data_IF_316997579219
#
_entry.id   IF_316997579219
#
_cell.length_a   1.000
_cell.length_b   1.000
_cell.length_c   1.000
_cell.angle_alpha   90.00
_cell.angle_beta   90.00
_cell.angle_gamma   90.00
#
_symmetry.space_group_name_H-M   'P 1'
#
loop_
_entity.id
_entity.type
_entity.pdbx_description
1 polymer ?
#
# COMPACT_ATOMS: atom_id res chain seq x y z
N UNK A 1 -14.98 -1.50 5.89
CA UNK A 1 -14.90 0.00 6.89
C UNK A 1 -15.08 0.68 6.07
N UNK A 2 -15.70 1.48 7.25
CA UNK A 2 -16.44 3.15 6.98
C UNK A 2 -16.04 3.91 8.05
N UNK A 3 -14.70 4.54 7.93
CA UNK A 3 -14.19 5.45 8.73
C UNK A 3 -13.48 5.00 9.84
N UNK A 4 -13.99 5.38 10.86
CA UNK A 4 -13.86 5.54 12.18
C UNK A 4 -15.21 4.22 13.33
N UNK A 5 -15.70 3.84 11.91
CA UNK A 5 -17.15 2.69 12.19
C UNK A 5 -16.29 1.77 12.05
N UNK A 6 -16.67 0.71 13.40
CA UNK A 6 -16.36 -0.48 13.48
C UNK A 6 -16.27 -1.42 11.88
N UNK A 7 -15.88 -2.53 12.12
CA UNK A 7 -15.74 -3.30 10.96
C UNK A 7 -17.35 -3.97 10.58
N UNK A 8 -17.59 -3.85 9.26
CA UNK A 8 -19.39 -4.64 9.03
C UNK A 8 -18.85 -6.00 8.42
N UNK A 9 -19.79 -6.50 9.55
CA UNK A 9 -19.72 -7.79 8.94
C UNK A 9 -21.01 -8.12 7.85
N UNK A 10 -20.46 -9.25 7.16
CA UNK A 10 -21.44 -9.37 6.03
C UNK A 10 -21.44 -10.86 5.65
N UNK A 11 -22.10 -11.49 4.91
CA UNK A 11 -21.96 -13.42 4.65
C UNK A 11 -21.84 -12.80 3.02
N UNK A 12 -21.82 -12.18 2.28
CA UNK A 12 -21.04 -12.51 1.34
C UNK A 12 -20.03 -12.68 1.47
N UNK A 13 -19.08 -13.62 1.09
CA UNK A 13 -17.94 -14.18 0.65
C UNK A 13 -17.27 -13.41 -0.47
N UNK A 14 -16.03 -13.31 -0.65
CA UNK A 14 -15.00 -12.68 -1.66
C UNK A 14 -13.84 -13.18 -1.28
N UNK A 15 -12.95 -13.17 -2.41
CA UNK A 15 -11.99 -14.37 -2.24
C UNK A 15 -11.01 -13.75 -3.73
N UNK A 16 -10.39 -12.50 -3.35
CA UNK A 16 -9.21 -12.16 -3.92
C UNK A 16 -7.71 -13.06 -4.67
N UNK A 17 -8.26 -13.14 -6.05
CA UNK A 17 -7.17 -13.34 -6.86
C UNK A 17 -6.40 -12.44 -7.34
N UNK A 18 -4.88 -12.66 -8.30
CA UNK A 18 -4.82 -11.73 -8.85
C UNK A 18 -4.89 -10.86 -10.27
N UNK A 19 -6.06 -11.77 -10.92
CA UNK A 19 -6.77 -10.90 -11.79
C UNK A 19 -8.11 -10.67 -11.37
N UNK A 20 -8.82 -11.72 -10.80
CA UNK A 20 -10.11 -11.47 -10.76
C UNK A 20 -10.17 -11.80 -9.13
N UNK A 21 -11.67 -11.66 -8.66
CA UNK A 21 -12.40 -11.79 -7.31
C UNK A 21 -13.57 -12.18 -7.57
N UNK A 22 -13.44 -13.89 -7.01
CA UNK A 22 -14.38 -14.86 -6.91
C UNK A 22 -15.20 -14.22 -5.48
N UNK A 23 -17.26 -14.35 -6.35
CA UNK A 23 -17.55 -14.50 -4.88
C UNK A 23 -18.20 -15.30 -5.29
N UNK A 24 -17.83 -16.71 -4.65
CA UNK A 24 -18.63 -18.17 -4.15
C UNK A 24 -20.13 -17.67 -3.65
N UNK A 25 -20.43 -17.18 -2.68
CA UNK A 25 -22.23 -16.98 -2.86
C UNK A 25 -22.73 -16.01 -3.08
N UNK A 26 -22.77 -15.40 -4.34
CA UNK A 26 -23.46 -14.45 -4.61
C UNK A 26 -23.35 -14.58 -6.53
N UNK A 27 -24.98 -15.52 -6.34
CA UNK A 27 -25.23 -15.99 -8.01
C UNK A 27 -25.52 -14.48 -9.07
N UNK A 28 -25.54 -13.95 -9.67
CA UNK A 28 -25.34 -13.27 -10.47
C UNK A 28 -24.42 -12.19 -10.43
N UNK A 29 -23.88 -12.09 -9.27
CA UNK A 29 -23.00 -10.84 -8.86
C UNK A 29 -21.74 -11.08 -9.68
N UNK A 30 -21.31 -9.72 -10.31
CA UNK A 30 -19.89 -10.12 -10.75
C UNK A 30 -20.07 -8.89 -11.98
N UNK A 31 -18.80 -8.58 -12.78
CA UNK A 31 -18.29 -7.79 -13.60
C UNK A 31 -17.35 -7.32 -14.07
N UNK A 32 -17.04 -5.88 -14.11
CA UNK A 32 -15.66 -5.43 -14.43
C UNK A 32 -15.29 -4.54 -13.48
N UNK A 33 -14.29 -4.31 -13.23
CA UNK A 33 -13.59 -3.21 -12.32
C UNK A 33 -14.47 -1.85 -12.57
N UNK A 34 -14.78 -1.05 -11.70
CA UNK A 34 -15.18 0.40 -12.10
C UNK A 34 -14.03 1.17 -12.43
N UNK A 35 -12.95 0.98 -11.98
CA UNK A 35 -11.07 1.41 -12.04
C UNK A 35 -10.83 1.46 -13.83
N UNK A 36 -11.83 0.65 -14.23
CA UNK A 36 -10.96 -0.03 -15.98
C UNK A 36 -12.34 1.42 -16.54
N UNK A 37 -11.93 2.23 -17.10
CA UNK A 37 -12.64 3.47 -17.31
C UNK A 37 -12.45 3.07 -19.20
N UNK A 38 -11.79 2.46 -19.64
CA UNK A 38 -11.38 2.71 -21.31
C UNK A 38 -12.73 1.63 -22.47
N UNK A 39 -13.65 1.73 -22.88
CA UNK A 39 -14.83 0.92 -23.26
C UNK A 39 -14.49 0.08 -24.11
N UNK A 40 -12.68 0.07 -24.51
CA UNK A 40 -12.40 -0.91 -25.76
C UNK A 40 -12.09 -2.38 -24.81
N UNK A 41 -11.30 -1.95 -23.73
CA UNK A 41 -10.77 -2.83 -22.59
C UNK A 41 -12.26 -3.58 -22.16
N UNK A 42 -13.08 -2.52 -21.67
CA UNK A 42 -14.12 -3.66 -21.04
C UNK A 42 -14.91 -4.36 -22.03
N UNK A 43 -14.81 -3.82 -23.56
CA UNK A 43 -15.63 -4.78 -24.51
C UNK A 43 -14.73 -6.19 -24.75
N UNK A 44 -13.63 -6.11 -24.61
CA UNK A 44 -12.74 -7.79 -24.72
C UNK A 44 -12.97 -8.49 -23.30
N UNK A 45 -12.62 -7.72 -22.27
CA UNK A 45 -12.57 -8.48 -20.77
C UNK A 45 -14.31 -9.19 -20.78
N UNK A 46 -15.73 -8.49 -21.59
CA UNK A 46 -16.54 -8.96 -21.48
C UNK A 46 -16.84 -10.53 -22.77
N UNK A 47 -16.11 -10.04 -23.39
CA UNK A 47 -15.91 -11.19 -24.04
C UNK A 47 -15.26 -12.73 -23.53
N UNK A 48 -13.58 -12.21 -22.60
CA UNK A 48 -13.58 -13.24 -22.40
C UNK A 48 -14.66 -13.97 -21.32
N UNK A 49 -15.10 -13.02 -20.28
CA UNK A 49 -15.88 -13.54 -19.43
C UNK A 49 -17.12 -14.39 -19.46
N UNK A 50 -17.77 -13.89 -20.97
CA UNK A 50 -18.73 -14.92 -21.53
C UNK A 50 -17.97 -16.18 -22.33
N UNK A 51 -17.20 -16.55 -22.15
CA UNK A 51 -15.84 -17.86 -22.34
C UNK A 51 -15.61 -18.59 -21.79
N UNK A 52 -15.45 -17.95 -20.53
CA UNK A 52 -15.66 -18.50 -18.96
C UNK A 52 -16.72 -19.17 -18.64
N UNK A 53 -16.95 -20.44 -18.20
CA UNK A 53 -17.63 -21.49 -17.82
C UNK A 53 -17.65 -20.87 -15.86
N UNK A 54 -18.43 -19.94 -15.43
CA UNK A 54 -18.58 -19.74 -14.49
C UNK A 54 -19.64 -20.47 -13.35
N UNK A 55 -19.28 -21.25 -12.21
CA UNK A 55 -20.66 -21.78 -11.48
C UNK A 55 -21.58 -20.57 -11.79
N UNK A 56 -23.08 -21.14 -12.21
CA UNK A 56 -23.97 -20.35 -11.68
C UNK A 56 -24.41 -19.66 -9.93
N UNK A 57 -23.96 -20.82 -9.35
CA UNK A 57 -24.09 -19.73 -8.07
C UNK A 57 -23.03 -18.80 -7.76
N UNK A 58 -21.79 -18.54 -8.41
CA UNK A 58 -20.57 -17.75 -7.87
C UNK A 58 -20.43 -16.91 -9.15
N UNK A 59 -20.41 -15.41 -8.17
CA UNK A 59 -19.73 -14.34 -9.11
C UNK A 59 -18.48 -14.03 -9.21
N UNK A 60 -17.73 -12.98 -10.20
CA UNK A 60 -16.96 -12.84 -10.83
C UNK A 60 -16.65 -11.35 -11.04
N UNK A 61 -15.87 -10.74 -10.66
CA UNK A 61 -15.13 -9.33 -10.91
C UNK A 61 -13.60 -9.43 -11.49
N UNK A 62 -13.44 -9.07 -12.35
CA UNK A 62 -12.28 -8.98 -13.64
C UNK A 62 -11.71 -7.17 -12.38
N UNK A 63 -10.28 -7.69 -11.99
CA UNK A 63 -9.57 -6.75 -11.31
C UNK A 63 -8.86 -5.73 -12.92
N UNK A 64 -8.11 -4.30 -12.33
CA UNK A 64 -7.05 -3.56 -12.54
C UNK A 64 -6.25 -4.42 -13.45
N UNK A 65 -5.73 -5.63 -13.01
CA UNK A 65 -4.34 -6.34 -12.93
C UNK A 65 -5.12 -7.19 -14.35
N UNK A 66 -6.04 -7.50 -14.24
CA UNK A 66 -6.46 -8.50 -15.09
C UNK A 66 -7.34 -7.98 -16.46
N UNK A 67 -7.20 -6.37 -16.76
CA UNK A 67 -7.50 -5.43 -18.02
C UNK A 67 -6.62 -5.93 -19.22
N UNK A 68 -5.51 -6.10 -19.36
CA UNK A 68 -5.22 -6.80 -20.59
C UNK A 68 -4.00 -8.38 -20.62
N UNK A 69 -4.59 -9.03 -19.80
CA UNK A 69 -4.80 -10.60 -19.27
C UNK A 69 -5.47 -11.37 -20.17
N UNK A 70 -4.75 -12.68 -20.90
CA UNK A 70 -5.71 -13.59 -21.82
C UNK A 70 -6.77 -14.50 -20.99
N UNK A 71 -7.80 -15.15 -21.99
CA UNK A 71 -8.37 -16.18 -21.21
C UNK A 71 -7.94 -16.97 -20.55
N UNK A 72 -6.53 -17.74 -20.58
CA UNK A 72 -5.68 -18.57 -20.36
C UNK A 72 -5.14 -18.31 -18.99
N UNK A 73 -4.52 -16.87 -18.58
CA UNK A 73 -4.60 -16.30 -17.28
C UNK A 73 -5.59 -16.24 -16.16
N UNK A 74 -6.65 -16.04 -16.83
CA UNK A 74 -8.08 -15.27 -16.20
C UNK A 74 -8.63 -17.09 -15.67
N UNK A 75 -8.56 -17.71 -16.44
CA UNK A 75 -9.10 -18.84 -16.05
C UNK A 75 -8.21 -19.51 -15.07
N UNK A 76 -6.81 -19.88 -14.99
CA UNK A 76 -6.08 -20.28 -14.19
C UNK A 76 -6.30 -19.80 -12.75
N UNK A 77 -6.47 -18.78 -12.95
CA UNK A 77 -6.46 -17.53 -11.62
C UNK A 77 -8.26 -17.96 -10.63
N UNK A 78 -8.96 -18.23 -11.74
CA UNK A 78 -10.42 -18.44 -11.73
C UNK A 78 -10.04 -20.23 -10.89
N UNK A 79 -9.16 -21.15 -11.36
CA UNK A 79 -9.36 -22.60 -10.90
C UNK A 79 -8.61 -22.38 -9.58
N UNK A 80 -7.70 -21.82 -9.16
CA UNK A 80 -6.82 -21.44 -7.96
C UNK A 80 -7.98 -21.05 -7.06
N UNK A 81 -9.07 -19.84 -7.11
CA UNK A 81 -9.56 -19.61 -6.53
C UNK A 81 -11.12 -20.31 -5.82
N UNK A 82 -11.16 -21.17 -7.16
CA UNK A 82 -12.21 -22.42 -6.85
C UNK A 82 -11.44 -23.46 -5.54
N UNK A 83 -10.46 -23.83 -6.28
CA UNK A 83 -9.45 -24.67 -4.85
C UNK A 83 -9.58 -24.23 -3.59
N UNK A 84 -9.06 -23.00 -3.72
CA UNK A 84 -9.24 -22.35 -1.89
C UNK A 84 -10.45 -22.18 -1.26
N UNK A 85 -11.61 -21.89 -2.49
CA UNK A 85 -12.88 -22.04 -1.78
C UNK A 85 -13.03 -23.63 -1.52
N UNK A 86 -13.37 -24.33 -1.98
CA UNK A 86 -13.18 -25.98 -1.77
C UNK A 86 -12.31 -25.77 -0.68
N UNK A 87 -11.19 -25.76 -0.23
CA UNK A 87 -10.64 -25.78 1.38
C UNK A 87 -11.11 -25.32 2.00
N UNK A 88 -11.94 -24.10 1.87
CA UNK A 88 -12.62 -23.18 3.29
C UNK A 88 -13.95 -23.79 3.46
N UNK A 89 -14.72 -24.35 2.32
CA UNK A 89 -15.49 -25.05 2.89
C UNK A 89 -15.51 -26.66 3.45
N UNK A 90 -14.91 -27.10 3.28
CA UNK A 90 -14.05 -28.42 3.92
C UNK A 90 -13.69 -28.12 5.29
N UNK A 91 -12.62 -27.12 5.15
CA UNK A 91 -11.97 -26.61 6.78
C UNK A 91 -13.80 -26.28 7.89
N UNK A 92 -14.54 -25.59 7.09
CA UNK A 92 -15.72 -24.77 7.58
C UNK A 92 -16.73 -26.13 8.09
N UNK A 93 -16.76 -27.11 7.58
CA UNK A 93 -17.14 -28.25 7.95
C UNK A 93 -17.13 -29.43 8.98
N UNK A 94 -15.48 -29.18 8.96
CA UNK A 94 -14.89 -29.96 9.88
C UNK A 94 -14.57 -29.56 10.84
N UNK A 95 -14.78 -28.03 11.00
CA UNK A 95 -14.47 -27.17 12.41
C UNK A 95 -15.82 -27.53 13.60
N UNK A 96 -15.89 -27.15 15.20
CA UNK A 96 -16.68 -26.40 15.47
C UNK A 96 -16.44 -25.15 15.80
N UNK A 97 -17.53 -23.86 15.34
CA UNK A 97 -17.87 -23.17 15.79
C UNK A 97 -17.13 -22.38 17.32
N UNK A 98 -16.82 -21.06 17.29
CA UNK A 98 -15.99 -20.28 16.62
C UNK A 98 -14.63 -20.68 16.10
N UNK A 99 -14.33 -21.05 14.61
CA UNK A 99 -13.25 -21.40 14.36
C UNK A 99 -12.85 -20.33 13.74
N UNK A 100 -11.56 -20.54 12.84
CA UNK A 100 -10.89 -19.70 11.81
C UNK A 100 -10.40 -20.43 10.58
N UNK A 101 -11.14 -20.39 9.75
CA UNK A 101 -11.26 -21.75 8.35
C UNK A 101 -10.67 -20.90 7.51
N UNK A 102 -10.65 -19.39 7.12
CA UNK A 102 -9.25 -18.64 6.94
C UNK A 102 -8.86 -17.72 6.84
N UNK A 103 -7.41 -17.26 6.37
CA UNK A 103 -7.04 -16.11 6.61
C UNK A 103 -5.97 -15.37 5.62
N UNK A 104 -6.29 -14.28 5.11
CA UNK A 104 -5.36 -13.22 3.99
C UNK A 104 -4.33 -12.67 4.70
N UNK A 105 -3.75 -13.19 5.87
CA UNK A 105 -2.81 -12.34 6.89
C UNK A 105 -1.59 -12.50 6.50
N UNK A 106 -1.00 -13.00 5.43
CA UNK A 106 0.38 -13.22 4.49
C UNK A 106 0.60 -12.47 4.01
N UNK A 107 1.40 -11.41 4.52
CA UNK A 107 2.33 -10.03 3.97
C UNK A 107 3.32 -10.85 2.47
N UNK A 108 3.69 -11.73 2.34
CA UNK A 108 4.19 -11.74 0.99
C UNK A 108 3.50 -12.07 0.10
N UNK A 109 2.56 -12.77 0.77
CA UNK A 109 1.14 -13.63 -0.97
C UNK A 109 0.31 -12.05 -0.98
N UNK A 110 0.14 -11.41 -0.24
CA UNK A 110 -0.51 -9.87 -0.56
C UNK A 110 0.23 -8.98 -1.70
N UNK A 111 1.45 -9.01 -1.06
CA UNK A 111 2.62 -8.08 -2.17
C UNK A 111 2.30 -8.52 -3.58
N UNK A 112 3.13 -10.23 -3.47
CA UNK A 112 3.19 -10.73 -4.95
C UNK A 112 1.78 -10.39 -5.63
N UNK A 113 -0.02 -10.75 -5.21
CA UNK A 113 -0.93 -10.72 -5.19
C UNK A 113 -1.23 -9.07 -6.67
N UNK A 114 -1.24 -8.10 -5.01
CA UNK A 114 -1.64 -6.83 -5.49
C UNK A 114 -0.64 -5.86 -6.29
N UNK A 115 0.49 -5.82 -5.61
CA UNK A 115 1.75 -5.03 -5.96
C UNK A 115 2.63 -5.20 -7.38
N UNK A 116 3.13 -6.89 -6.85
CA UNK A 116 3.71 -7.11 -8.41
C UNK A 116 3.06 -6.73 -9.93
N UNK A 117 3.91 -6.40 -10.75
CA UNK A 117 3.20 -5.80 -12.08
C UNK A 117 4.59 -6.25 -13.07
N UNK A 118 4.13 -6.59 -14.21
CA UNK A 118 5.10 -6.85 -15.34
C UNK A 118 6.46 -5.57 -15.25
N UNK A 119 6.63 -4.72 -14.35
CA UNK A 119 7.38 -3.21 -14.84
C UNK A 119 8.20 -4.00 -13.51
N UNK A 120 8.32 -5.30 -12.59
CA UNK A 120 8.79 -5.09 -12.00
C UNK A 120 9.81 -6.41 -12.33
N UNK A 121 10.95 -5.77 -11.86
CA UNK A 121 12.11 -6.76 -12.45
C UNK A 121 12.43 -7.95 -11.15
N UNK A 122 12.72 -7.70 -10.42
CA UNK A 122 13.26 -8.47 -9.01
C UNK A 122 12.34 -8.28 -7.82
N UNK A 123 11.92 -9.48 -7.01
CA UNK A 123 11.99 -9.46 -5.73
C UNK A 123 12.66 -10.21 -4.60
N UNK A 124 13.20 -9.14 -3.98
CA UNK A 124 14.70 -10.09 -3.17
C UNK A 124 13.97 -10.02 -1.68
N UNK A 125 13.66 -10.82 -1.11
CA UNK A 125 13.78 -11.35 -0.14
C UNK A 125 14.74 -12.13 0.85
N UNK A 126 14.91 -11.76 1.78
CA UNK A 126 15.36 -12.07 3.11
C UNK A 126 14.78 -13.23 3.87
N UNK A 127 15.53 -14.01 4.52
CA UNK A 127 14.96 -14.87 5.29
C UNK A 127 15.00 -16.83 4.20
N UNK A 128 15.02 -17.92 4.47
CA UNK A 128 14.92 -18.86 3.82
C UNK A 128 13.55 -18.84 3.42
N UNK A 129 12.65 -19.27 4.68
CA UNK A 129 11.15 -19.25 4.99
C UNK A 129 10.43 -18.43 3.86
N UNK A 130 10.63 -17.32 4.10
CA UNK A 130 10.25 -16.49 3.15
C UNK A 130 10.01 -16.44 1.86
N UNK A 131 11.38 -16.39 1.84
CA UNK A 131 12.21 -16.48 -0.01
C UNK A 131 10.91 -18.17 -0.43
N UNK A 132 11.47 -19.48 0.27
CA UNK A 132 10.60 -20.75 -0.13
C UNK A 132 8.57 -20.45 0.08
N UNK A 133 8.07 -19.63 0.75
CA UNK A 133 7.06 -19.36 0.54
C UNK A 133 6.37 -18.45 -0.61
N UNK A 134 7.37 -17.19 -1.10
CA UNK A 134 7.22 -16.09 -1.82
C UNK A 134 7.05 -17.60 -3.41
N UNK A 135 8.08 -18.36 -3.37
CA UNK A 135 8.65 -19.01 -4.72
C UNK A 135 7.14 -19.89 -5.08
N UNK A 136 6.76 -20.38 -3.72
CA UNK A 136 5.67 -21.63 -3.94
C UNK A 136 4.60 -20.93 -3.96
N UNK A 137 4.31 -19.31 -3.67
CA UNK A 137 2.75 -18.63 -4.08
C UNK A 137 3.17 -17.88 -5.67
N UNK A 138 4.05 -17.36 -6.18
CA UNK A 138 4.55 -17.24 -7.47
C UNK A 138 4.63 -18.41 -8.12
N UNK A 139 4.61 -19.23 -7.95
CA UNK A 139 4.87 -20.52 -8.67
C UNK A 139 3.17 -20.86 -9.27
N UNK A 140 2.29 -21.15 -8.17
CA UNK A 140 1.04 -20.98 -7.86
C UNK A 140 0.50 -20.40 -9.65
N UNK A 141 0.62 -18.99 -8.38
CA UNK A 141 -0.48 -18.00 -9.36
C UNK A 141 0.40 -17.53 -11.17
N UNK A 142 1.67 -17.39 -10.85
CA UNK A 142 2.38 -16.83 -12.39
C UNK A 142 3.78 -17.54 -12.71
N UNK A 143 3.45 -19.46 -12.86
CA UNK A 143 5.01 -19.64 -12.93
C UNK A 143 6.13 -19.31 -13.98
N UNK A 144 5.66 -18.31 -14.81
CA UNK A 144 6.68 -17.69 -16.00
C UNK A 144 7.14 -16.49 -14.81
N UNK A 145 6.56 -16.22 -14.06
CA UNK A 145 7.56 -15.29 -13.11
C UNK A 145 8.60 -15.32 -12.37
N UNK A 146 8.43 -16.76 -11.63
CA UNK A 146 9.14 -17.34 -10.84
C UNK A 146 10.55 -16.99 -10.22
N UNK A 147 10.88 -16.83 -11.82
CA UNK A 147 12.49 -15.61 -11.94
C UNK A 147 13.31 -14.54 -11.67
N UNK A 148 11.82 -13.84 -10.95
CA UNK A 148 11.96 -12.63 -10.89
C UNK A 148 11.81 -13.23 -9.28
N UNK A 149 11.77 -13.61 -8.65
CA UNK A 149 12.26 -14.13 -7.05
C UNK A 149 13.52 -14.13 -6.73
N UNK A 150 14.18 -13.44 -6.08
CA UNK A 150 15.70 -13.88 -5.62
C UNK A 150 15.97 -13.95 -4.29
N UNK A 151 16.86 -14.86 -3.65
CA UNK A 151 17.05 -14.67 -2.37
C UNK A 151 18.41 -13.31 -1.74
N UNK A 152 17.77 -13.26 -0.78
CA UNK A 152 18.95 -11.78 -0.66
C UNK A 152 20.08 -12.87 0.09
N UNK A 153 21.33 -12.19 0.00
CA UNK A 153 22.69 -13.44 0.38
C UNK A 153 23.48 -12.05 1.21
N UNK A 154 23.21 -10.82 1.20
CA UNK A 154 23.80 -9.65 1.92
C UNK A 154 24.48 -9.89 3.61
N UNK A 155 25.33 -9.69 3.85
CA UNK A 155 25.53 -9.79 5.37
C UNK A 155 25.06 -8.65 5.88
N UNK A 156 24.23 -7.14 5.30
CA UNK A 156 23.65 -6.64 5.99
C UNK A 156 22.30 -6.53 5.88
N UNK A 157 21.80 -6.50 6.82
CA UNK A 157 20.06 -6.57 6.47
C UNK A 157 19.43 -6.17 5.23
N UNK A 158 18.58 -6.42 5.11
CA UNK A 158 18.23 -5.94 3.71
C UNK A 158 17.24 -4.33 3.21
N UNK A 159 16.36 -4.31 4.75
CA UNK A 159 15.63 -3.06 5.00
C UNK A 159 16.88 -1.96 5.28
N UNK A 160 17.81 -2.95 6.08
CA UNK A 160 18.93 -1.47 6.59
C UNK A 160 19.79 -1.03 5.20
N UNK A 161 20.43 -2.03 4.60
CA UNK A 161 20.98 -1.90 2.94
C UNK A 161 20.25 -0.81 2.07
N UNK A 162 18.84 -0.79 1.77
CA UNK A 162 18.21 -0.19 1.39
C UNK A 162 17.02 1.36 1.63
N UNK A 163 17.83 1.32 3.04
CA UNK A 163 17.06 2.90 3.47
C UNK A 163 15.99 2.33 3.65
N UNK A 164 15.26 0.97 4.38
CA UNK A 164 13.61 1.23 4.32
C UNK A 164 13.02 1.56 5.98
N UNK A 165 14.22 1.09 6.69
CA UNK A 165 14.36 1.55 8.09
C UNK A 165 13.90 2.73 8.36
N UNK A 166 15.09 3.65 7.91
CA UNK A 166 14.95 5.30 8.27
C UNK A 166 13.95 5.54 7.69
N UNK A 167 13.05 5.37 6.58
CA UNK A 167 11.91 5.54 6.15
C UNK A 167 10.70 5.04 6.58
N UNK A 168 10.64 4.40 7.59
CA UNK A 168 9.10 3.49 8.39
C UNK A 168 9.56 4.50 9.42
N UNK A 169 10.60 4.61 9.88
CA UNK A 169 10.29 5.62 10.80
C UNK A 169 9.90 7.41 10.47
N UNK A 170 10.01 7.70 9.77
CA UNK A 170 10.08 8.86 9.09
C UNK A 170 8.33 8.92 9.04
N UNK A 171 7.80 7.87 8.22
CA UNK A 171 6.02 7.48 8.00
C UNK A 171 5.52 7.91 10.00
N UNK A 172 6.07 8.07 10.73
CA UNK A 172 5.30 9.15 12.22
C UNK A 172 5.29 10.11 12.26
N UNK A 173 6.47 11.02 11.93
CA UNK A 173 6.96 12.34 11.45
C UNK A 173 5.56 13.05 11.11
N UNK A 174 5.02 14.01 12.44
CA UNK A 174 3.94 14.92 11.39
C UNK A 174 4.77 15.57 10.35
N UNK A 175 5.76 16.14 10.01
CA UNK A 175 6.48 17.29 9.43
C UNK A 175 7.28 16.17 8.23
N UNK A 176 7.19 17.15 7.18
CA UNK A 176 7.97 15.73 5.98
C UNK A 176 8.21 17.46 5.14
N UNK A 177 10.05 17.37 5.37
CA UNK A 177 10.64 18.77 4.29
C UNK A 177 11.03 17.95 2.89
N UNK A 178 10.19 19.17 2.54
CA UNK A 178 10.58 19.58 0.95
C UNK A 178 12.50 19.41 0.41
N UNK A 179 12.38 18.99 -0.74
CA UNK A 179 13.73 19.52 -1.53
C UNK A 179 13.96 20.38 -1.63
N UNK A 180 12.72 21.75 -1.88
CA UNK A 180 13.22 23.55 -2.03
C UNK A 180 13.39 23.87 -1.02
N UNK A 181 13.14 22.85 0.27
CA UNK A 181 12.75 24.02 1.87
C UNK A 181 12.02 23.74 2.08
N UNK A 182 10.90 23.68 1.36
CA UNK A 182 9.49 24.29 2.03
C UNK A 182 9.18 22.79 3.22
N UNK A 183 8.31 22.79 3.19
CA UNK A 183 7.76 21.43 4.35
C UNK A 183 6.17 20.81 4.16
N UNK A 184 5.37 20.27 4.65
CA UNK A 184 4.52 19.75 4.57
C UNK A 184 3.79 19.42 6.07
N UNK A 185 3.31 19.38 6.99
CA UNK A 185 2.54 18.94 8.36
C UNK A 185 1.04 18.17 7.94
N UNK A 186 1.47 16.82 8.99
CA UNK A 186 0.13 16.19 8.50
C UNK A 186 -0.44 15.34 9.90
N UNK A 187 -1.74 16.55 10.47
CA UNK A 187 -2.32 15.84 11.46
C UNK A 187 -3.52 15.20 11.54
N UNK A 188 -3.31 13.71 11.96
CA UNK A 188 -4.80 13.22 12.17
C UNK A 188 -5.77 13.90 13.04
N UNK A 189 -6.53 14.00 13.25
CA UNK A 189 -7.88 14.31 14.10
C UNK A 189 -8.77 13.23 13.80
N UNK A 190 -9.84 13.32 15.02
CA UNK A 190 -10.45 12.67 15.10
C UNK A 190 -11.79 12.28 14.49
N UNK A 191 -11.78 13.48 13.03
CA UNK A 191 -12.53 13.55 11.84
C UNK A 191 -12.21 13.24 10.65
N UNK A 192 -11.00 14.19 10.73
CA UNK A 192 -10.30 14.66 9.65
C UNK A 192 -9.13 14.23 9.30
N UNK A 193 -8.34 13.74 8.54
CA UNK A 193 -6.71 14.38 8.33
C UNK A 193 -6.79 16.14 7.63
N UNK A 194 -5.75 16.70 8.37
CA UNK A 194 -5.56 17.95 7.93
C UNK A 194 -4.09 18.13 7.78
N UNK A 195 -4.11 18.61 6.61
CA UNK A 195 -2.52 18.54 5.75
C UNK A 195 -2.22 20.19 5.67
N UNK A 196 -1.23 20.41 6.43
CA UNK A 196 -0.77 22.04 5.73
C UNK A 196 0.60 22.27 5.21
N UNK A 197 0.55 23.02 4.34
CA UNK A 197 1.92 23.27 3.13
C UNK A 197 2.91 24.32 3.74
N UNK A 198 3.72 24.57 3.91
CA UNK A 198 4.79 25.74 4.60
C UNK A 198 5.66 25.61 3.09
N UNK A 199 6.08 27.09 2.45
CA UNK A 199 7.27 27.19 1.57
C UNK A 199 8.52 27.46 2.50
N UNK A 200 8.74 27.59 3.57
CA UNK A 200 9.98 27.46 4.33
C UNK A 200 10.90 28.63 3.68
N UNK A 201 11.98 28.19 3.59
CA UNK A 201 13.45 29.10 2.81
C UNK A 201 13.05 28.83 1.34
N UNK A 202 11.74 28.08 1.02
CA UNK A 202 11.62 28.31 -0.71
C UNK A 202 11.23 29.95 -1.38
N UNK A 203 12.72 30.41 -1.38
CA UNK A 203 12.63 31.62 -1.96
C UNK A 203 13.57 31.72 -3.14
N UNK A 204 13.64 30.92 -3.96
CA UNK A 204 14.21 30.92 -4.84
C UNK A 204 13.82 31.59 -6.16
N UNK A 205 12.33 31.96 -6.54
CA UNK A 205 11.73 32.49 -7.10
C UNK A 205 11.74 34.00 -7.23
N UNK A 206 11.68 34.85 -8.28
CA UNK A 206 11.24 35.88 -7.92
C UNK A 206 9.93 36.84 -7.95
N UNK A 207 9.39 35.52 -8.00
CA UNK A 207 7.77 36.14 -7.99
C UNK A 207 7.01 34.88 -6.94
N UNK A 208 6.63 35.41 -5.89
CA UNK A 208 5.65 35.03 -4.97
C UNK A 208 5.07 34.00 -5.20
N UNK A 209 3.96 34.05 -6.63
CA UNK A 209 2.92 33.32 -7.17
C UNK A 209 3.72 32.04 -8.25
N UNK A 210 4.62 31.80 -8.44
CA UNK A 210 5.89 30.95 -9.13
C UNK A 210 6.62 30.02 -8.03
N UNK A 211 7.10 30.59 -6.87
CA UNK A 211 7.73 29.90 -5.57
C UNK A 211 6.34 29.37 -5.01
N UNK A 212 4.68 30.09 -4.75
CA UNK A 212 4.01 28.98 -4.32
C UNK A 212 3.60 28.51 -5.30
N UNK A 213 3.30 27.85 -6.54
CA UNK A 213 2.90 27.04 -7.59
C UNK A 213 4.07 25.79 -7.33
N UNK A 214 5.23 26.39 -7.80
CA UNK A 214 6.07 25.28 -7.44
C UNK A 214 6.49 24.50 -5.98
N UNK A 215 6.31 24.98 -5.02
CA UNK A 215 5.97 24.17 -3.73
C UNK A 215 4.79 23.55 -3.95
N UNK A 216 3.65 24.28 -4.46
CA UNK A 216 2.18 23.70 -4.28
C UNK A 216 2.31 22.32 -5.17
N UNK A 217 3.01 21.77 -6.13
CA UNK A 217 3.20 21.16 -6.94
C UNK A 217 4.44 19.68 -6.61
N UNK A 218 5.38 19.91 -5.68
CA UNK A 218 6.15 19.48 -5.07
C UNK A 218 5.42 18.60 -3.77
N UNK A 219 4.36 19.50 -2.89
CA UNK A 219 3.90 19.28 -2.14
C UNK A 219 2.35 18.04 -2.50
N UNK A 220 1.82 18.27 -3.71
CA UNK A 220 1.11 17.46 -4.14
C UNK A 220 1.72 16.69 -4.65
N UNK A 221 3.14 16.12 -5.08
CA UNK A 221 3.66 14.47 -5.27
C UNK A 221 3.93 14.41 -3.81
N UNK A 222 4.43 14.82 -2.89
CA UNK A 222 4.79 14.11 -1.57
C UNK A 222 3.59 13.74 -0.89
N UNK A 223 2.20 14.65 -1.09
CA UNK A 223 1.04 14.01 0.02
C UNK A 223 0.97 13.13 -1.17
N UNK A 224 0.46 12.65 -1.99
CA UNK A 224 -0.30 11.60 -2.78
C UNK A 224 0.77 10.61 -2.27
N UNK A 225 2.31 10.42 -2.16
CA UNK A 225 3.01 9.74 -1.58
C UNK A 225 2.71 9.23 -0.38
N UNK A 226 2.59 10.28 1.11
CA UNK A 226 1.90 9.98 1.82
C UNK A 226 0.90 9.66 2.61
N UNK A 227 0.14 9.57 1.67
CA UNK A 227 -1.26 9.20 1.90
C UNK A 227 -1.50 7.61 1.82
N UNK A 228 -0.34 7.45 0.77
CA UNK A 228 -0.80 5.93 0.24
C UNK A 228 0.70 5.24 1.32
N UNK A 229 1.62 6.12 1.85
CA UNK A 229 2.79 4.99 2.57
C UNK A 229 1.37 5.00 3.94
N UNK A 230 1.12 6.10 4.69
CA UNK A 230 0.47 6.23 6.12
C UNK A 230 -0.78 5.23 6.19
N UNK A 231 -1.77 5.16 4.53
CA UNK A 231 -2.78 4.85 4.74
C UNK A 231 -3.94 5.85 5.42
N UNK A 232 -3.97 6.82 4.78
CA UNK A 232 -4.55 7.40 5.36
C UNK A 232 -5.82 8.16 4.59
N UNK A 233 -6.85 7.96 5.16
CA UNK A 233 -8.57 7.39 5.14
C UNK A 233 -9.57 8.73 5.64
N UNK A 234 -10.48 8.64 5.03
CA UNK A 234 -11.68 9.02 5.67
C UNK A 234 -11.59 10.69 5.00
N UNK A 235 -11.64 11.75 5.28
CA UNK A 235 -11.95 13.00 4.82
C UNK A 235 -10.36 14.09 5.27
N UNK A 236 -9.75 13.88 3.92
CA UNK A 236 -8.59 14.47 3.94
C UNK A 236 -8.56 16.01 3.39
N UNK A 237 -8.21 17.00 4.40
CA UNK A 237 -8.27 18.49 3.87
C UNK A 237 -6.55 19.01 3.54
N UNK A 238 -6.39 19.50 2.74
CA UNK A 238 -5.11 19.85 2.42
C UNK A 238 -5.54 20.96 2.17
N UNK A 239 -4.07 22.01 2.66
CA UNK A 239 -4.17 23.78 2.68
C UNK A 239 -3.00 24.15 1.98
N UNK A 240 -3.29 24.18 0.62
CA UNK A 240 -2.06 24.78 -0.33
C UNK A 240 -1.86 26.17 -0.32
N UNK A 241 -0.66 25.98 -0.59
CA UNK A 241 -0.07 28.29 -0.52
C UNK A 241 -1.33 28.79 -1.32
N UNK A 242 -1.51 30.12 -0.90
CA UNK A 242 -2.47 30.50 -1.66
C UNK A 242 -1.90 31.31 -3.36
N UNK A 243 -2.85 30.69 -4.02
CA UNK A 243 -2.81 31.01 -5.50
C UNK A 243 -3.41 32.41 -6.20
N UNK A 244 -3.38 33.07 -6.55
CA UNK A 244 -4.51 34.23 -7.56
C UNK A 244 -4.98 33.75 -8.69
N UNK A 245 -3.72 32.51 -9.24
CA UNK A 245 -4.27 32.31 -10.84
C UNK A 245 -5.31 30.87 -10.58
N UNK A 246 -6.42 30.75 -11.41
CA UNK A 246 -7.48 29.80 -11.33
C UNK A 246 -6.35 29.07 -12.38
N UNK A 247 -5.73 28.99 -12.90
CA UNK A 247 -5.15 28.02 -14.09
C UNK A 247 -3.89 27.43 -13.20
N UNK A 248 -3.02 28.62 -12.05
CA UNK A 248 -2.34 27.32 -11.37
C UNK A 248 -3.01 26.45 -10.39
N UNK A 249 -3.70 27.21 -9.72
CA UNK A 249 -4.74 26.09 -9.01
C UNK A 249 -4.90 25.10 -9.51
N UNK A 250 -5.84 25.03 -10.61
CA UNK A 250 -6.05 23.92 -11.98
C UNK A 250 -4.81 22.90 -12.28
N UNK A 251 -3.32 23.24 -12.44
CA UNK A 251 -2.40 22.72 -12.55
C UNK A 251 -2.32 21.98 -11.29
N UNK A 252 -2.32 22.51 -10.25
CA UNK A 252 -1.61 21.84 -9.08
C UNK A 252 -2.67 20.65 -8.73
N UNK A 253 -4.13 20.74 -8.71
CA UNK A 253 -5.13 20.07 -8.86
C UNK A 253 -5.27 18.45 -10.23
N UNK A 254 -4.56 18.92 -10.69
CA UNK A 254 -4.50 17.92 -12.00
C UNK A 254 -3.33 17.12 -11.45
N UNK A 255 -2.16 17.52 -10.94
CA UNK A 255 -0.66 17.15 -10.82
C UNK A 255 -1.91 16.33 -9.30
N UNK A 256 -1.75 16.51 -8.58
CA UNK A 256 -2.81 15.87 -7.39
C UNK A 256 -3.32 14.34 -8.02
N UNK A 257 -4.44 14.43 -8.81
CA UNK A 257 -5.28 13.58 -9.08
C UNK A 257 -4.26 12.55 -9.99
N UNK A 258 -3.26 12.89 -10.92
CA UNK A 258 -2.51 12.06 -11.85
C UNK A 258 -1.71 11.70 -10.98
N UNK A 259 -1.13 12.06 -9.58
CA UNK A 259 -0.20 11.08 -8.58
C UNK A 259 -1.25 9.96 -7.90
N UNK A 260 -2.06 10.14 -7.47
CA UNK A 260 -3.22 9.30 -6.74
C UNK A 260 -3.78 8.68 -7.84
N UNK A 261 -3.98 8.96 -9.33
CA UNK A 261 -4.20 7.56 -10.19
C UNK A 261 -3.98 6.24 -10.07
N UNK A 262 -2.89 5.89 -9.44
CA UNK A 262 -2.08 4.61 -9.05
C UNK A 262 -2.69 4.00 -7.96
N UNK A 263 -3.74 4.62 -7.10
CA UNK A 263 -3.84 3.97 -5.50
C UNK A 263 -5.01 3.15 -5.78
N UNK A 264 -4.94 2.31 -5.29
CA UNK A 264 -5.84 1.38 -4.99
C UNK A 264 -6.96 1.12 -4.24
N UNK A 265 -6.95 2.04 -3.52
CA UNK A 265 -8.17 3.05 -2.73
C UNK A 265 -9.15 3.50 -3.84
N UNK A 266 -10.68 3.72 -3.10
CA UNK A 266 -11.47 4.39 -3.92
C UNK A 266 -11.14 5.55 -3.51
N UNK A 267 -11.03 6.88 -4.27
CA UNK A 267 -10.68 8.13 -3.70
C UNK A 267 -11.46 9.42 -4.61
N UNK A 268 -11.96 10.13 -3.95
CA UNK A 268 -12.75 11.33 -4.52
C UNK A 268 -12.03 12.77 -4.32
N UNK A 269 -11.73 13.16 -5.19
CA UNK A 269 -11.38 14.53 -5.55
C UNK A 269 -11.86 15.93 -5.54
N UNK A 270 -11.88 16.50 -4.73
CA UNK A 270 -12.66 18.05 -5.01
C UNK A 270 -11.80 19.00 -5.64
N UNK A 271 -12.27 20.25 -5.85
CA UNK A 271 -11.53 21.13 -6.47
C UNK A 271 -10.93 22.26 -5.35
N UNK A 272 -9.67 22.62 -5.84
CA UNK A 272 -9.31 23.92 -4.76
C UNK A 272 -9.82 25.18 -4.56
N UNK A 273 -10.47 24.98 -3.57
CA UNK A 273 -11.77 26.70 -3.06
C UNK A 273 -10.85 27.87 -3.54
N UNK A 274 -11.79 28.97 -3.12
CA UNK A 274 -11.30 30.19 -3.21
C UNK A 274 -10.00 30.92 -2.19
N UNK A 275 -10.42 29.57 -0.86
CA UNK A 275 -9.42 29.85 0.39
C UNK A 275 -7.97 28.20 0.62
N UNK A 276 -8.03 28.41 -0.35
CA UNK A 276 -6.35 27.53 -1.29
C UNK A 276 -6.95 25.93 -0.29
N UNK A 277 -8.05 25.50 0.32
CA UNK A 277 -8.47 24.51 0.58
C UNK A 277 -8.56 23.35 -0.58
N UNK A 278 -8.09 22.37 -0.34
CA UNK A 278 -8.83 20.48 -1.31
C UNK A 278 -9.45 19.85 -0.49
N UNK A 279 -10.31 19.68 -0.75
CA UNK A 279 -11.19 18.63 0.12
C UNK A 279 -10.72 17.33 -0.46
N UNK A 280 -10.66 15.97 -0.13
CA UNK A 280 -10.91 14.91 -0.63
C UNK A 280 -11.19 13.82 0.39
N UNK A 281 -11.64 12.71 -0.50
CA UNK A 281 -12.06 11.14 0.32
C UNK A 281 -11.34 9.96 0.25
N UNK A 282 -11.06 9.41 1.22
CA UNK A 282 -10.46 8.13 0.60
C UNK A 282 -10.48 7.08 1.14
N UNK A 283 -10.87 6.10 0.62
CA UNK A 283 -11.15 4.40 1.43
C UNK A 283 -10.19 3.98 2.12
N UNK A 284 -10.43 3.80 3.40
CA UNK A 284 -8.87 2.52 4.18
C UNK A 284 -8.91 1.27 3.76
N UNK A 285 -7.61 0.94 3.29
CA UNK A 285 -7.67 -0.34 2.65
C UNK A 285 -6.86 -1.40 3.95
N UNK A 286 -6.67 -0.96 5.31
CA UNK A 286 -6.11 -1.93 6.12
C UNK A 286 -6.94 -1.61 7.31
N UNK A 287 -7.23 -2.42 8.36
CA UNK A 287 -7.49 -2.10 9.75
C UNK A 287 -7.29 -0.91 10.48
N UNK A 288 -8.24 -0.11 11.00
CA UNK A 288 -7.92 0.59 11.71
C UNK A 288 -7.30 0.73 13.29
N UNK A 289 -7.43 -0.27 13.97
CA UNK A 289 -6.89 -0.22 15.25
C UNK A 289 -5.86 -0.36 15.49
N UNK A 290 -4.93 -0.16 14.92
CA UNK A 290 -3.33 0.28 14.61
C UNK A 290 -3.21 1.20 15.18
N UNK A 291 -3.33 1.60 16.33
CA UNK A 291 -3.01 2.94 17.33
C UNK A 291 -1.22 2.34 17.33
N UNK A 292 -0.39 3.24 16.56
CA UNK A 292 0.98 3.13 16.35
C UNK A 292 1.57 4.08 17.87
N UNK A 293 1.57 3.42 19.35
CA UNK A 293 1.92 4.38 19.77
C UNK A 293 3.38 3.53 20.05
N UNK A 294 4.18 4.90 19.78
CA UNK A 294 5.82 4.54 19.73
C UNK A 294 6.48 4.19 21.06
N UNK A 295 5.89 2.89 21.88
CA UNK A 295 6.05 2.66 23.04
C UNK A 295 7.76 2.21 23.25
N UNK A 296 8.93 2.77 22.87
CA UNK A 296 10.78 2.03 22.98
C UNK A 296 10.43 1.59 24.57
N UNK A 297 10.20 -0.18 24.22
CA UNK A 297 10.34 -1.01 25.11
C UNK A 297 11.81 -1.08 25.68
N UNK A 298 12.36 -1.28 26.76
CA UNK A 298 14.07 -1.54 26.64
C UNK A 298 14.30 -2.73 25.88
N UNK A 299 13.33 -3.64 25.53
CA UNK A 299 13.78 -4.90 24.52
C UNK A 299 14.26 -4.49 23.30
N UNK A 300 12.98 -3.53 23.07
CA UNK A 300 13.23 -2.83 21.79
C UNK A 300 14.39 -2.33 21.34
N UNK A 301 14.47 -1.28 22.31
CA UNK A 301 16.05 -0.35 22.25
C UNK A 301 17.12 -1.24 22.53
N UNK A 302 17.20 -2.18 22.86
CA UNK A 302 18.62 -3.49 23.46
C UNK A 302 18.80 -4.04 21.90
N UNK A 303 17.26 -4.83 20.89
CA UNK A 303 17.67 -5.59 19.74
C UNK A 303 17.87 -4.09 18.86
N UNK A 304 17.78 -2.80 19.07
CA UNK A 304 17.94 -1.18 18.14
C UNK A 304 19.75 -1.25 18.11
N UNK A 305 20.21 -1.40 19.42
CA UNK A 305 21.80 -1.30 20.09
C UNK A 305 22.87 -2.35 19.20
N UNK A 306 21.73 -3.61 19.45
CA UNK A 306 22.66 -5.21 18.89
C UNK A 306 22.64 -4.53 17.88
N UNK A 307 21.69 -4.67 16.50
CA UNK A 307 22.04 -4.19 15.39
C UNK A 307 22.60 -2.91 14.45
N UNK A 308 22.86 -1.73 15.40
CA UNK A 308 23.63 -1.22 15.38
C UNK A 308 25.49 -1.50 15.31
N UNK A 309 25.35 -2.11 16.25
CA UNK A 309 26.97 -2.57 16.60
C UNK A 309 27.03 -3.42 15.38
N UNK A 310 26.52 -4.53 15.21
CA UNK A 310 26.45 -5.68 14.36
C UNK A 310 26.83 -5.02 12.91
N UNK A 311 26.04 -3.82 12.86
CA UNK A 311 26.17 -2.91 11.51
C UNK A 311 27.66 -2.12 11.38
N UNK A 312 28.21 -1.56 12.62
CA UNK A 312 29.33 -0.47 12.74
C UNK A 312 30.27 -1.90 13.30
N UNK A 313 30.57 -3.36 13.60
CA UNK A 313 31.39 -4.25 13.03
C UNK A 313 31.30 -4.47 11.72
N UNK A 314 30.15 -4.70 11.10
CA UNK A 314 30.72 -4.85 9.56
C UNK A 314 31.51 -4.41 8.37
N UNK A 315 30.84 -3.03 9.06
CA UNK A 315 31.59 -2.02 7.95
C UNK A 315 33.21 -1.61 7.98
N UNK A 316 33.09 -1.46 9.35
CA UNK A 316 34.57 -1.10 9.97
C UNK A 316 34.99 -2.63 10.18
N UNK A 317 35.23 -3.51 9.90
CA UNK A 317 35.89 -4.82 10.14
C UNK A 317 36.30 -4.76 11.47
N UNK A 318 35.25 -4.56 12.24
CA UNK A 318 35.82 -4.58 13.74
C UNK A 318 35.06 -5.87 14.33
N UNK A 319 36.38 -6.19 15.21
CA UNK A 319 36.22 -7.64 15.75
C UNK A 319 35.70 -7.71 17.19
N UNK A 320 35.85 -6.29 17.49
CA UNK A 320 35.30 -5.97 18.89
C UNK A 320 35.09 -4.63 19.13
N UNK A 321 33.86 -4.19 19.80
CA UNK A 321 32.86 -3.17 19.35
C UNK A 321 32.59 -2.84 21.29
N UNK A 322 32.93 -1.65 21.72
CA UNK A 322 32.82 -1.56 23.32
C UNK A 322 31.44 -0.61 23.13
N UNK A 323 30.32 -1.00 23.64
CA UNK A 323 28.95 0.09 23.67
C UNK A 323 29.15 0.28 25.38
N UNK A 324 28.60 1.72 25.63
CA UNK A 324 28.69 2.37 26.77
C UNK A 324 26.99 2.13 27.09
N UNK A 325 26.25 1.34 27.76
CA UNK A 325 24.77 1.30 27.99
C UNK A 325 24.51 1.97 29.58
N UNK A 326 23.27 2.44 29.76
CA UNK A 326 22.86 2.60 30.64
C UNK A 326 22.22 1.02 31.55
N UNK A 327 22.84 1.19 32.87
CA UNK A 327 22.40 0.16 33.84
C UNK A 327 20.91 -0.76 33.24
N UNK A 328 19.92 -0.27 32.92
CA UNK A 328 18.55 -0.45 32.63
C UNK A 328 18.33 -1.26 31.64
N UNK A 329 19.38 -0.74 30.81
CA UNK A 329 19.44 -1.01 28.40
C UNK A 329 20.87 -2.98 28.69
N UNK A 330 21.73 -2.75 29.58
CA UNK A 330 22.74 -3.95 29.86
C UNK A 330 22.18 -4.69 30.67
N UNK A 331 21.04 -4.97 31.29
CA UNK A 331 20.53 -5.90 31.57
C UNK A 331 19.64 -6.83 31.03
N UNK A 332 19.38 -6.58 29.45
CA UNK A 332 18.76 -6.40 28.36
C UNK A 332 19.40 -7.07 26.92
N UNK A 333 20.43 -6.77 27.08
CA UNK A 333 21.72 -7.39 25.98
C UNK A 333 22.31 -8.23 26.30
#
# INVERSE_FOLDING_TARGET
ERGQKGAALTTFISIAGKYIVLMPNTPKGGGISRKISNPIERKKIRSILNEINIPKQMGLIVRTAGSNKTKNEINHDLENLIKIWEEIKSKAVNSFAPALVHEESDIIKRTIRDIYDDETKNIVIEGNEAYQRAKGYMKMIMPQNVKHIKKYRGKIPLFYKENIENKLNQIFNSTIKLQSGGYIVINPTEALVAIDINSGRSTREANVERTALATNLEAADEIARQIKIRDLSGLIIIDFIDMISFNNRRTVERRMRDKLKNDRARIQIGRISNFGLLEMSRQRLRESSIKWDIVLSINSFSFKIIKMAEEVSILNKAKIIDLMLCEQVNKHI
#
